data_IF_105615340614
#
_entry.id   IF_105615340614
#
_cell.length_a   1.000
_cell.length_b   1.000
_cell.length_c   1.000
_cell.angle_alpha   90.00
_cell.angle_beta   90.00
_cell.angle_gamma   90.00
#
_symmetry.space_group_name_H-M   'P 1'
#
loop_
_entity.id
_entity.type
_entity.pdbx_description
1 polymer ?
#
# COMPACT_ATOMS: atom_id res chain seq x y z
N UNK A 1 -5.52 -2.22 -6.04
CA UNK A 1 -4.16 -2.04 -5.43
C UNK A 1 -3.61 -3.28 -5.27
N UNK A 2 -2.33 -2.92 -5.17
CA UNK A 2 -1.10 -3.80 -4.06
C UNK A 2 -0.84 -3.25 -2.69
N UNK A 3 -1.28 -4.06 -1.66
CA UNK A 3 -0.87 -3.82 -0.36
C UNK A 3 0.29 -4.87 0.17
N UNK A 4 1.01 -4.14 1.31
CA UNK A 4 2.16 -4.35 1.83
C UNK A 4 2.54 -3.95 3.15
N UNK A 5 3.51 -4.11 3.45
CA UNK A 5 4.09 -3.68 5.06
C UNK A 5 3.62 -4.31 6.08
N UNK A 6 2.92 -5.40 6.32
CA UNK A 6 2.56 -6.15 7.04
C UNK A 6 3.79 -7.33 7.70
N UNK A 7 4.39 -7.18 8.73
CA UNK A 7 5.97 -8.12 9.18
C UNK A 7 5.40 -9.25 9.52
N UNK A 8 3.70 -9.46 10.15
CA UNK A 8 3.26 -10.90 9.84
C UNK A 8 2.54 -11.22 8.79
N UNK A 9 2.52 -10.57 8.24
CA UNK A 9 1.99 -11.31 6.61
C UNK A 9 0.03 -11.62 7.11
N UNK A 10 -0.25 -11.16 7.53
CA UNK A 10 -1.95 -11.42 7.91
C UNK A 10 -2.32 -10.33 7.74
N UNK A 11 -2.06 -9.34 7.33
CA UNK A 11 -3.15 -8.09 7.17
C UNK A 11 -3.32 -7.41 8.25
N UNK A 12 -2.87 -8.14 9.57
CA UNK A 12 -3.15 -6.97 10.73
C UNK A 12 -1.89 -6.49 11.39
N UNK A 13 -0.64 -7.01 11.44
CA UNK A 13 0.45 -6.64 11.94
C UNK A 13 0.82 -5.06 11.68
N UNK A 14 1.45 -4.55 12.71
CA UNK A 14 2.10 -3.21 13.15
C UNK A 14 3.56 -2.89 13.39
N UNK A 15 4.08 -2.04 13.58
CA UNK A 15 5.27 -1.57 13.82
C UNK A 15 5.64 -1.88 15.25
N UNK A 16 4.64 -1.49 16.27
CA UNK A 16 4.59 -1.14 17.27
C UNK A 16 4.16 0.03 17.70
N UNK A 17 4.09 1.26 16.59
CA UNK A 17 3.45 2.53 16.83
C UNK A 17 2.61 2.63 15.56
N UNK A 18 1.67 3.80 16.06
CA UNK A 18 1.16 4.90 15.19
C UNK A 18 1.12 6.22 14.88
N UNK A 19 0.74 6.97 14.10
CA UNK A 19 1.01 8.02 13.52
C UNK A 19 -0.28 8.83 12.78
N UNK A 20 -0.18 10.18 12.45
CA UNK A 20 -1.61 10.90 11.89
C UNK A 20 -1.47 10.79 10.48
N UNK A 21 -2.78 11.16 9.80
CA UNK A 21 -2.47 11.10 8.52
C UNK A 21 -1.62 12.83 8.15
N UNK A 22 -1.30 12.59 7.02
CA UNK A 22 -0.57 14.05 6.67
C UNK A 22 -1.43 14.34 6.00
N UNK A 23 -1.65 15.43 6.05
CA UNK A 23 -2.72 16.87 4.89
C UNK A 23 -1.97 16.81 3.88
N UNK A 24 -2.23 16.58 2.21
CA UNK A 24 -1.66 17.02 1.39
C UNK A 24 -2.88 17.57 0.30
N UNK A 25 -2.74 17.84 -0.86
CA UNK A 25 -3.48 18.28 -2.15
C UNK A 25 -3.00 16.92 -3.25
N UNK A 26 -2.25 16.12 -2.69
CA UNK A 26 -2.21 14.41 -3.82
C UNK A 26 -3.01 13.54 -3.70
N UNK A 27 -3.69 13.41 -4.55
CA UNK A 27 -4.75 12.20 -4.98
C UNK A 27 -4.82 11.14 -5.51
N UNK A 28 -5.80 10.00 -5.67
CA UNK A 28 -5.27 8.78 -6.04
C UNK A 28 -5.91 8.59 -7.46
N UNK A 29 -5.48 9.58 -8.30
CA UNK A 29 -6.24 9.84 -9.26
C UNK A 29 -5.47 9.43 -10.60
N UNK A 30 -4.71 8.34 -10.25
CA UNK A 30 -3.79 7.78 -11.49
C UNK A 30 -3.14 6.39 -11.20
N UNK A 31 -2.90 5.29 -11.79
CA UNK A 31 -2.37 4.31 -11.41
C UNK A 31 -0.62 4.67 -10.78
N UNK A 32 -0.51 3.79 -9.89
CA UNK A 32 1.16 3.73 -9.38
C UNK A 32 1.01 4.75 -8.33
N UNK A 33 0.03 5.36 -8.05
CA UNK A 33 0.04 6.79 -6.65
C UNK A 33 0.35 5.36 -4.81
N UNK A 34 1.28 5.86 -4.66
CA UNK A 34 1.65 5.21 -3.14
C UNK A 34 1.14 5.99 -1.57
N UNK A 35 0.12 4.92 -1.30
CA UNK A 35 -0.58 5.81 -0.24
C UNK A 35 -0.14 4.82 1.37
N UNK A 36 -0.32 5.59 1.98
CA UNK A 36 -0.14 4.52 3.85
C UNK A 36 -1.83 3.91 3.87
N UNK A 37 -1.51 2.52 3.97
CA UNK A 37 -2.56 1.85 4.48
C UNK A 37 -2.77 1.86 5.95
N UNK A 38 -4.60 2.35 6.33
CA UNK A 38 -4.76 2.72 7.89
C UNK A 38 -6.02 1.71 8.13
N UNK A 39 -6.21 1.49 9.72
CA UNK A 39 -7.74 0.91 9.64
C UNK A 39 -8.74 2.05 10.29
N UNK A 40 -8.42 3.51 9.77
CA UNK A 40 -9.06 4.56 10.24
C UNK A 40 -8.27 5.80 10.58
N UNK A 41 -8.50 6.74 10.09
CA UNK A 41 -7.63 8.26 10.15
C UNK A 41 -7.02 7.79 11.41
N UNK A 42 -5.56 8.41 10.84
CA UNK A 42 -4.46 8.35 12.32
C UNK A 42 -3.89 7.43 12.81
N UNK A 43 -4.30 6.43 12.12
CA UNK A 43 -3.85 5.03 12.26
C UNK A 43 -2.76 4.18 11.33
N UNK A 44 -1.88 5.17 10.44
CA UNK A 44 -0.55 4.67 9.94
C UNK A 44 0.45 3.77 10.98
N UNK A 45 0.89 2.77 10.01
CA UNK A 45 1.76 1.99 10.71
C UNK A 45 2.65 1.79 9.31
N UNK A 46 3.26 0.86 9.08
CA UNK A 46 4.21 0.11 8.08
C UNK A 46 3.47 -0.35 7.15
N UNK A 47 2.07 -0.42 6.91
CA UNK A 47 1.59 -0.99 5.68
C UNK A 47 1.33 -0.06 4.48
N UNK A 48 1.09 0.23 3.56
CA UNK A 48 1.37 0.88 2.60
C UNK A 48 0.54 -0.05 1.43
N UNK A 49 0.33 0.85 0.13
CA UNK A 49 -0.19 0.56 -1.19
C UNK A 49 -0.10 1.19 -2.45
N UNK A 50 -0.15 0.67 -3.45
CA UNK A 50 0.15 1.45 -4.67
C UNK A 50 -1.06 0.96 -5.38
N UNK A 51 -1.75 1.80 -6.09
CA UNK A 51 -3.04 2.04 -6.76
C UNK A 51 -2.62 1.24 -8.21
N UNK A 52 -3.81 0.28 -8.70
CA UNK A 52 -3.45 -0.12 -10.13
C UNK A 52 -4.38 0.39 -10.85
N UNK A 53 -5.26 2.03 -10.76
CA UNK A 53 -6.07 2.74 -11.27
C UNK A 53 -6.31 3.49 -10.33
N UNK A 54 -7.19 4.86 -10.87
CA UNK A 54 -7.64 6.22 -10.31
C UNK A 54 -8.72 5.48 -8.48
N UNK A 55 -8.62 5.69 -7.74
CA UNK A 55 -8.95 5.48 -7.06
C UNK A 55 -9.23 6.84 -5.94
N UNK A 56 -10.31 7.94 -6.58
CA UNK A 56 -10.65 8.69 -5.54
C UNK A 56 -11.51 8.86 -4.53
N UNK A 57 -12.10 7.91 -4.17
CA UNK A 57 -13.00 7.53 -2.85
C UNK A 57 -11.70 7.34 -1.32
N UNK A 58 -10.39 7.36 -1.66
CA UNK A 58 -9.43 7.33 -0.81
C UNK A 58 -9.03 8.48 -0.69
N UNK A 59 -9.11 9.51 -1.46
CA UNK A 59 -8.78 10.90 -1.20
C UNK A 59 -9.11 11.48 0.29
N UNK A 60 -7.92 12.07 0.81
CA UNK A 60 -8.38 12.57 2.22
C UNK A 60 -8.31 11.52 3.44
N UNK A 61 -8.90 10.15 3.05
CA UNK A 61 -8.59 9.05 4.84
C UNK A 61 -7.10 8.42 4.36
N UNK A 62 -6.62 8.75 3.39
CA UNK A 62 -4.96 8.20 3.55
C UNK A 62 -3.93 9.25 2.79
N UNK A 63 -2.69 8.92 3.40
CA UNK A 63 -1.79 9.82 3.16
C UNK A 63 -1.05 9.22 1.85
N UNK A 64 -0.79 10.02 0.84
CA UNK A 64 -0.43 10.06 -0.11
C UNK A 64 1.20 10.12 -0.10
N UNK A 65 2.23 9.61 -0.58
CA UNK A 65 3.36 9.69 -0.19
C UNK A 65 4.16 9.49 -0.98
N UNK A 66 3.92 9.33 -2.44
CA UNK A 66 4.97 8.54 -3.11
C UNK A 66 4.50 8.29 -4.66
N UNK A 67 4.87 7.77 -5.57
CA UNK A 67 4.69 7.51 -7.01
C UNK A 67 5.81 6.53 -7.43
N UNK A 68 5.30 5.29 -8.32
CA UNK A 68 5.80 4.70 -9.11
C UNK A 68 6.61 5.21 -10.04
N UNK A 69 7.79 5.38 -10.08
CA UNK A 69 8.55 5.99 -11.52
C UNK A 69 8.81 4.96 -12.60
N UNK A 70 9.31 3.50 -12.23
CA UNK A 70 9.56 2.61 -12.90
C UNK A 70 8.69 1.03 -12.88
N UNK A 71 8.60 0.33 -13.44
CA UNK A 71 8.35 -1.09 -12.91
C UNK A 71 6.22 -1.20 -12.88
N UNK A 72 5.48 -0.45 -13.11
CA UNK A 72 4.22 -0.29 -13.43
C UNK A 72 4.30 -1.82 -14.02
N UNK A 73 4.75 -2.39 -15.44
CA UNK A 73 4.46 -3.87 -15.30
C UNK A 73 4.63 -4.74 -14.61
N UNK A 74 5.37 -4.37 -13.90
CA UNK A 74 6.07 -5.47 -12.94
C UNK A 74 4.52 -5.71 -11.60
N UNK A 75 4.08 -4.86 -11.56
CA UNK A 75 3.65 -4.24 -10.68
C UNK A 75 2.12 -4.83 -10.83
N UNK A 76 1.76 -4.86 -12.17
CA UNK A 76 0.65 -5.25 -12.88
C UNK A 76 0.93 -6.67 -13.03
N UNK A 77 2.18 -7.67 -13.09
CA UNK A 77 2.33 -8.87 -12.89
C UNK A 77 1.88 -9.82 -11.44
N UNK A 78 2.06 -9.08 -10.49
CA UNK A 78 1.77 -9.24 -9.32
C UNK A 78 0.54 -10.55 -9.16
N UNK A 79 0.54 -11.76 -8.58
CA UNK A 79 -0.79 -12.03 -8.10
C UNK A 79 -1.94 -11.74 -7.34
N UNK A 80 -3.08 -11.59 -8.41
CA UNK A 80 -4.46 -11.02 -7.83
C UNK A 80 -4.56 -12.22 -6.56
N UNK A 81 -5.12 -11.49 -5.51
CA UNK A 81 -5.88 -11.87 -4.12
C UNK A 81 -7.22 -11.27 -3.53
N UNK A 82 -8.09 -12.27 -3.40
CA UNK A 82 -9.36 -12.13 -2.86
C UNK A 82 -9.33 -11.87 -1.22
N UNK A 83 -9.56 -10.65 -0.87
CA UNK A 83 -9.89 -10.44 0.54
C UNK A 83 -10.46 -11.23 1.09
N UNK A 84 -11.91 -11.70 0.39
CA UNK A 84 -12.74 -12.34 0.91
C UNK A 84 -12.82 -13.98 1.11
N UNK A 85 -11.44 -14.09 0.37
CA UNK A 85 -11.48 -16.28 0.29
C UNK A 85 -10.29 -16.25 1.19
N UNK A 86 -10.79 -16.70 2.42
CA UNK A 86 -10.65 -17.48 4.08
C UNK A 86 -9.57 -18.40 3.37
N UNK A 87 -10.06 -19.64 3.04
CA UNK A 87 -8.88 -20.48 2.37
C UNK A 87 -8.18 -20.83 1.44
N UNK A 88 -7.36 -21.84 1.33
CA UNK A 88 -6.28 -21.80 0.04
C UNK A 88 -5.70 -20.72 -0.53
N UNK A 89 -5.36 -19.59 0.47
CA UNK A 89 -4.50 -18.41 -0.22
C UNK A 89 -3.45 -19.02 -0.74
N UNK A 90 -2.97 -18.85 -1.91
CA UNK A 90 -1.28 -19.05 -2.31
C UNK A 90 -0.44 -18.07 -1.76
N UNK A 91 0.64 -18.45 -0.76
CA UNK A 91 1.59 -16.88 -0.56
C UNK A 91 1.43 -16.01 -1.54
N UNK A 92 1.19 -15.14 -0.75
CA UNK A 92 1.61 -13.44 -1.81
C UNK A 92 3.01 -13.31 -2.19
N UNK A 93 3.26 -12.48 -3.07
CA UNK A 93 4.56 -12.32 -3.91
C UNK A 93 5.42 -11.26 -2.30
N UNK A 94 6.27 -11.95 -2.27
CA UNK A 94 7.85 -11.40 -1.25
C UNK A 94 8.62 -10.16 -1.74
N UNK A 95 8.73 -8.92 -0.54
CA UNK A 95 9.44 -8.24 -0.82
C UNK A 95 10.89 -8.55 -0.53
N UNK A 96 11.81 -8.55 -0.92
CA UNK A 96 13.13 -9.32 -0.56
C UNK A 96 14.00 -8.35 -0.27
N UNK A 97 14.27 -7.04 -0.74
CA UNK A 97 15.05 -6.50 -0.39
C UNK A 97 14.42 -4.90 -0.72
N UNK A 98 15.05 -3.59 0.23
CA UNK A 98 14.18 -2.33 -0.45
C UNK A 98 15.76 -1.39 -0.50
N UNK A 99 16.27 -0.81 -1.40
CA UNK A 99 17.34 -0.06 -1.57
C UNK A 99 16.58 1.50 -1.68
N UNK A 100 17.68 2.21 -1.07
CA UNK A 100 16.78 3.71 -0.97
C UNK A 100 17.81 4.39 -1.57
N UNK A 101 17.61 5.04 -2.62
CA UNK A 101 18.71 5.89 -3.22
C UNK A 101 18.02 7.72 -3.54
N UNK A 102 19.30 8.38 -2.14
CA UNK A 102 18.70 9.78 -2.05
C UNK A 102 19.46 10.46 -3.54
N UNK A 103 19.15 11.23 -3.94
CA UNK A 103 19.71 12.20 -4.61
C UNK A 103 20.67 13.49 -3.61
#
# INVERSE_FOLDING_TARGET
MAQSGDPSGTGQGNPGYFFNNEDNELKFDKPGVVGMANAGPDTNGSQFFITYSPSPHLDGGFTVFGQVIKGMDILEQLSPRDPEQLTDQKPGSLLKNVEINEN
#
